data_IF_508288082125
#
_entry.id   IF_508288082125
#
_cell.length_a   1.000
_cell.length_b   1.000
_cell.length_c   1.000
_cell.angle_alpha   90.00
_cell.angle_beta   90.00
_cell.angle_gamma   90.00
#
_symmetry.space_group_name_H-M   'P 1'
#
loop_
_entity.id
_entity.type
_entity.pdbx_description
1 polymer ?
#
# COMPACT_ATOMS: atom_id res chain seq x y z
N UNK A 1 12.92 -32.44 17.24
CA UNK A 1 11.71 -32.27 16.59
C UNK A 1 11.17 -31.17 17.06
N UNK A 2 10.15 -31.12 15.88
CA UNK A 2 9.35 -29.98 15.91
C UNK A 2 8.94 -28.93 17.44
N UNK A 3 8.75 -30.08 17.86
CA UNK A 3 8.27 -29.91 19.12
C UNK A 3 8.92 -29.12 20.13
N UNK A 4 10.48 -29.74 19.91
CA UNK A 4 11.09 -29.15 20.79
C UNK A 4 11.19 -27.44 20.32
N UNK A 5 11.37 -27.26 19.16
CA UNK A 5 11.54 -25.83 18.63
C UNK A 5 10.51 -25.11 19.04
N UNK A 6 9.15 -25.67 18.97
CA UNK A 6 8.36 -24.65 19.35
C UNK A 6 7.71 -24.10 20.65
N UNK A 7 8.21 -25.07 21.81
CA UNK A 7 8.68 -24.75 23.18
C UNK A 7 9.91 -23.63 23.73
N UNK A 8 10.87 -23.82 22.55
CA UNK A 8 11.62 -22.98 22.74
C UNK A 8 11.50 -21.69 22.31
N UNK A 9 10.60 -21.18 21.23
CA UNK A 9 10.40 -20.21 20.92
C UNK A 9 9.18 -19.41 21.94
N UNK A 10 8.34 -20.78 22.65
CA UNK A 10 7.05 -19.57 23.66
C UNK A 10 8.26 -19.61 24.71
N UNK A 11 9.21 -20.33 25.04
CA UNK A 11 9.95 -19.95 26.46
C UNK A 11 10.82 -18.13 25.62
N UNK A 12 11.42 -17.96 24.70
CA UNK A 12 12.04 -17.06 24.42
C UNK A 12 10.88 -15.99 24.44
N UNK A 13 9.75 -16.14 23.66
CA UNK A 13 8.96 -15.36 23.94
C UNK A 13 8.13 -14.60 25.20
N UNK A 14 8.43 -15.13 26.06
CA UNK A 14 7.81 -15.33 27.15
C UNK A 14 8.70 -14.65 28.17
N UNK A 15 10.03 -14.80 28.19
CA UNK A 15 11.10 -14.00 28.67
C UNK A 15 11.39 -12.56 27.77
N UNK A 16 10.79 -12.25 27.04
CA UNK A 16 10.94 -11.02 26.50
C UNK A 16 9.71 -10.32 26.63
N UNK A 17 8.16 -10.82 26.79
CA UNK A 17 7.27 -9.99 27.31
C UNK A 17 7.62 -9.55 28.92
N UNK A 18 7.92 -10.51 29.57
CA UNK A 18 8.14 -10.00 31.12
C UNK A 18 9.06 -9.63 31.55
N UNK A 19 10.24 -9.34 30.37
CA UNK A 19 11.60 -8.21 30.09
C UNK A 19 10.87 -6.78 30.14
N UNK A 20 9.68 -6.56 29.09
CA UNK A 20 9.19 -5.29 28.82
C UNK A 20 8.06 -5.16 29.82
N UNK A 21 7.43 -5.70 30.91
CA UNK A 21 6.62 -5.42 31.54
C UNK A 21 7.88 -5.26 33.07
N UNK A 22 8.42 -5.73 33.18
CA UNK A 22 9.64 -5.27 34.20
C UNK A 22 10.28 -3.71 34.14
N UNK A 23 10.06 -3.70 33.06
CA UNK A 23 10.93 -1.79 32.49
C UNK A 23 9.61 -0.90 32.81
N UNK A 24 8.49 -1.32 32.36
CA UNK A 24 6.64 -0.63 32.65
C UNK A 24 6.89 -0.21 34.37
N UNK A 25 7.04 -1.26 35.18
CA UNK A 25 6.66 -0.83 36.10
C UNK A 25 7.84 -0.08 36.97
N UNK A 26 8.73 0.26 36.86
CA UNK A 26 9.65 1.04 37.22
C UNK A 26 9.33 2.84 37.28
N UNK A 27 8.38 3.35 36.57
CA UNK A 27 8.10 4.85 36.04
C UNK A 27 6.83 5.23 36.91
N UNK A 28 6.58 5.13 38.26
CA UNK A 28 6.00 5.89 38.97
C UNK A 28 6.10 6.12 40.30
N UNK A 29 7.09 7.14 40.68
CA UNK A 29 7.13 7.90 41.84
C UNK A 29 7.72 9.71 41.53
N UNK A 30 7.44 10.52 41.96
CA UNK A 30 7.55 11.98 41.72
C UNK A 30 8.58 12.19 42.63
N UNK A 31 9.66 13.01 42.19
CA UNK A 31 9.96 14.64 42.58
C UNK A 31 11.60 14.82 42.62
N UNK A 32 11.56 16.03 41.79
CA UNK A 32 12.60 17.13 41.85
C UNK A 32 14.03 17.18 41.53
N UNK A 33 14.22 17.58 40.18
CA UNK A 33 15.68 18.78 40.01
C UNK A 33 16.49 18.21 39.83
N UNK A 34 17.10 17.78 38.90
CA UNK A 34 18.56 18.79 38.92
C UNK A 34 19.03 18.11 37.07
N UNK A 35 19.44 19.26 36.14
CA UNK A 35 19.58 18.97 35.23
C UNK A 35 21.02 18.44 35.31
N UNK A 36 21.28 17.42 34.38
CA UNK A 36 22.48 17.07 33.79
C UNK A 36 21.78 16.60 32.21
N UNK A 37 22.74 17.10 31.33
CA UNK A 37 22.91 16.90 29.57
C UNK A 37 23.05 15.62 29.56
N UNK A 38 22.16 14.39 29.08
CA UNK A 38 22.42 13.10 28.59
C UNK A 38 22.64 13.53 26.84
N UNK A 39 23.58 13.04 26.58
CA UNK A 39 23.79 13.27 24.89
C UNK A 39 22.76 12.84 24.29
N UNK A 40 21.84 13.13 23.42
CA UNK A 40 20.50 12.72 22.92
C UNK A 40 21.03 11.28 22.00
N UNK A 41 20.63 10.08 22.78
CA UNK A 41 20.03 8.77 21.58
C UNK A 41 19.51 8.92 20.42
N UNK A 42 20.05 9.15 19.55
CA UNK A 42 19.16 8.80 17.94
C UNK A 42 17.65 8.61 18.34
N UNK A 43 16.42 9.34 18.82
CA UNK A 43 15.63 8.42 18.60
C UNK A 43 15.47 8.27 17.53
N UNK A 44 14.98 6.67 17.01
CA UNK A 44 14.77 6.20 15.56
C UNK A 44 13.24 6.76 15.87
N UNK A 45 13.31 7.94 14.74
CA UNK A 45 12.18 8.70 13.96
C UNK A 45 11.22 7.67 13.21
N UNK A 46 10.18 6.98 13.68
CA UNK A 46 9.21 6.21 13.04
C UNK A 46 9.25 6.90 11.66
N UNK A 47 9.39 5.71 10.46
CA UNK A 47 9.62 6.17 8.91
C UNK A 47 7.93 6.97 8.86
N UNK A 48 8.24 8.43 8.09
CA UNK A 48 7.22 8.91 7.51
C UNK A 48 6.10 7.75 6.46
N UNK A 49 4.69 8.34 6.33
CA UNK A 49 4.18 7.76 5.19
C UNK A 49 4.87 7.95 3.94
N UNK A 50 5.28 8.95 3.37
CA UNK A 50 6.10 9.36 2.14
C UNK A 50 7.39 8.10 2.22
N UNK A 51 8.10 7.92 3.03
CA UNK A 51 9.07 7.44 3.26
C UNK A 51 8.96 5.32 3.01
N UNK A 52 7.74 5.38 3.64
CA UNK A 52 7.45 3.59 3.50
C UNK A 52 6.70 3.53 2.16
N UNK A 53 6.31 4.45 1.79
CA UNK A 53 5.02 4.66 0.09
C UNK A 53 6.40 4.30 -0.59
N UNK A 54 7.23 4.90 -0.75
CA UNK A 54 8.33 5.16 -1.82
C UNK A 54 9.37 3.78 -1.68
N UNK A 55 9.07 3.34 -0.46
CA UNK A 55 10.25 2.43 -0.27
C UNK A 55 9.01 0.91 -0.89
N UNK A 56 8.06 0.98 -1.01
CA UNK A 56 6.73 0.54 -1.62
C UNK A 56 7.07 0.74 -3.05
N UNK A 57 7.12 1.53 -4.07
CA UNK A 57 6.73 1.89 -4.73
C UNK A 57 8.35 1.44 -5.52
N UNK A 58 9.04 1.61 -4.92
CA UNK A 58 10.34 1.50 -5.22
C UNK A 58 10.28 -0.79 -5.60
N UNK A 59 9.56 -1.57 -5.15
CA UNK A 59 9.96 -2.96 -5.13
C UNK A 59 8.66 -2.90 -6.20
N UNK A 60 7.59 -2.46 -6.57
CA UNK A 60 7.36 -2.43 -7.66
C UNK A 60 7.97 -1.79 -9.00
N UNK A 61 8.41 -1.12 -8.87
CA UNK A 61 9.67 -0.51 -9.93
C UNK A 61 10.92 -1.44 -10.20
N UNK A 62 11.06 -2.19 -9.28
CA UNK A 62 12.03 -2.80 -9.22
C UNK A 62 10.98 -4.40 -9.66
N UNK A 63 10.11 -4.59 -9.80
CA UNK A 63 9.24 -5.97 -10.81
C UNK A 63 9.22 -6.62 -9.20
N UNK A 64 9.50 -6.39 -8.60
CA UNK A 64 9.31 -7.19 -6.98
C UNK A 64 7.46 -7.49 -6.88
N UNK A 65 6.81 -7.87 -7.65
CA UNK A 65 5.53 -7.60 -7.23
C UNK A 65 4.85 -7.95 -5.86
N UNK A 66 5.33 -9.38 -5.49
CA UNK A 66 4.45 -9.59 -4.46
C UNK A 66 5.20 -8.82 -3.36
N UNK A 67 6.33 -8.49 -3.41
CA UNK A 67 7.08 -8.05 -1.96
C UNK A 67 6.16 -6.46 -2.03
N UNK A 68 6.01 -5.74 -3.30
CA UNK A 68 5.34 -4.41 -3.49
C UNK A 68 3.81 -4.53 -2.84
N UNK A 69 3.11 -5.94 -3.48
CA UNK A 69 1.87 -5.88 -3.03
C UNK A 69 1.65 -6.39 -1.59
N UNK A 70 2.48 -6.53 -1.17
CA UNK A 70 2.44 -7.03 0.34
C UNK A 70 2.77 -5.13 1.27
N UNK A 71 3.66 -4.89 0.81
CA UNK A 71 4.01 -3.61 1.37
C UNK A 71 2.77 -2.39 1.39
N UNK A 72 2.31 -2.24 -0.09
CA UNK A 72 0.78 -0.91 -0.05
C UNK A 72 0.26 -1.39 0.22
N UNK A 73 0.06 -2.95 0.65
CA UNK A 73 -1.82 -3.37 1.50
C UNK A 73 -1.09 -2.90 3.22
N UNK A 74 0.03 -2.93 3.20
CA UNK A 74 0.41 -3.14 4.92
C UNK A 74 0.31 -1.19 5.26
N UNK A 75 1.01 -0.72 3.84
CA UNK A 75 0.75 0.93 4.05
C UNK A 75 -1.04 1.42 4.21
N UNK A 76 -1.59 0.84 2.79
CA UNK A 76 -2.87 1.70 3.12
C UNK A 76 -3.69 1.21 4.55
N UNK A 77 -2.61 0.16 5.21
CA UNK A 77 -3.58 -0.40 6.51
C UNK A 77 -3.44 0.49 7.51
N UNK A 78 -1.87 0.91 7.88
CA UNK A 78 -1.31 1.97 8.71
C UNK A 78 -1.39 3.32 8.27
N UNK A 79 -1.77 3.96 6.94
CA UNK A 79 -1.88 4.95 6.47
C UNK A 79 -3.05 5.09 6.19
N UNK A 80 -4.14 4.98 7.03
CA UNK A 80 -5.77 5.31 6.21
C UNK A 80 -5.87 6.30 5.82
N UNK A 81 -5.46 7.70 6.13
CA UNK A 81 -5.63 9.21 6.40
C UNK A 81 -4.58 9.94 5.54
N UNK A 82 -3.35 8.83 5.06
CA UNK A 82 -2.61 9.55 4.32
C UNK A 82 -3.16 10.42 2.86
N UNK A 83 -2.27 11.56 2.58
CA UNK A 83 -2.93 12.15 0.86
C UNK A 83 -2.07 11.19 -0.19
N UNK A 84 -1.23 10.26 0.40
CA UNK A 84 -0.97 9.48 -0.64
C UNK A 84 -1.56 8.12 -1.19
N UNK A 85 -2.56 7.88 -0.41
CA UNK A 85 -3.59 6.61 0.12
C UNK A 85 -4.22 6.47 -1.82
N UNK A 86 -4.34 7.77 -2.37
CA UNK A 86 -4.83 7.07 -4.01
C UNK A 86 -3.65 7.00 -4.42
N UNK A 87 -2.20 7.29 -4.27
CA UNK A 87 -0.94 6.86 -4.72
C UNK A 87 -1.15 5.10 -5.05
N UNK A 88 -0.78 5.01 -3.20
CA UNK A 88 -1.06 3.59 -2.89
C UNK A 88 -1.79 2.85 -3.44
N UNK A 89 -3.38 3.05 -3.88
CA UNK A 89 -4.04 2.06 -3.96
C UNK A 89 -4.28 2.08 -5.75
N UNK A 90 -3.44 3.02 -6.79
CA UNK A 90 -3.09 2.72 -8.09
C UNK A 90 -2.01 1.60 -7.74
N UNK A 91 -1.07 2.01 -7.51
CA UNK A 91 0.47 1.30 -7.22
C UNK A 91 -0.10 -0.02 -6.83
N UNK A 92 -0.92 -0.42 -5.79
CA UNK A 92 -1.11 -1.71 -5.20
C UNK A 92 -1.90 -2.69 -6.41
N UNK A 93 -3.04 -1.74 -7.24
CA UNK A 93 -3.96 -2.23 -8.66
C UNK A 93 -2.40 -2.65 -9.64
N UNK A 94 -1.91 -1.45 -10.16
CA UNK A 94 -0.27 -2.37 -11.08
C UNK A 94 0.13 -3.43 -10.06
N UNK A 95 0.62 -3.64 -8.66
CA UNK A 95 1.26 -4.93 -8.33
C UNK A 95 0.10 -6.04 -8.82
N UNK A 96 -0.79 -5.93 -8.52
CA UNK A 96 -2.19 -7.27 -8.80
C UNK A 96 -1.88 -7.21 -10.29
N UNK A 97 -2.26 -6.60 -11.27
CA UNK A 97 -2.09 -6.76 -12.39
C UNK A 97 -0.83 -7.39 -12.74
N UNK A 98 0.23 -6.92 -12.09
CA UNK A 98 1.56 -7.71 -12.20
C UNK A 98 1.58 -9.44 -11.78
N UNK A 99 0.64 -9.40 -10.99
CA UNK A 99 0.82 -10.60 -10.30
C UNK A 99 -0.35 -11.91 -11.08
N UNK A 100 -1.04 -11.05 -12.12
CA UNK A 100 -1.97 -11.76 -13.03
C UNK A 100 -3.67 -11.83 -11.93
N UNK A 101 -3.58 -11.21 -10.80
CA UNK A 101 -4.69 -11.22 -10.46
C UNK A 101 -6.22 -10.29 -10.59
N UNK A 102 -6.30 -10.06 -11.67
CA UNK A 102 -7.35 -8.99 -13.12
C UNK A 102 -8.14 -9.20 -11.98
N UNK A 103 -8.85 -10.02 -10.95
CA UNK A 103 -10.13 -9.56 -10.77
C UNK A 103 -10.20 -8.79 -9.38
N UNK A 104 -8.88 -8.72 -8.53
CA UNK A 104 -8.38 -7.99 -7.64
C UNK A 104 -8.31 -6.58 -8.35
N UNK A 105 -7.56 -6.16 -9.37
CA UNK A 105 -7.24 -5.29 -10.42
C UNK A 105 -8.25 -4.43 -10.51
N UNK A 106 -9.66 -5.03 -10.92
CA UNK A 106 -10.77 -4.17 -11.00
C UNK A 106 -11.15 -3.74 -9.72
N UNK A 107 -11.15 -4.79 -8.68
CA UNK A 107 -12.00 -4.10 -7.72
C UNK A 107 -11.14 -3.39 -6.70
N UNK A 108 -9.55 -2.86 -7.14
CA UNK A 108 -8.84 -2.19 -6.43
C UNK A 108 -9.42 -0.35 -6.83
N UNK A 109 -9.44 -0.79 -8.87
CA UNK A 109 -9.39 0.50 -9.54
C UNK A 109 -10.54 1.09 -9.32
N UNK A 110 -11.72 0.24 -9.08
CA UNK A 110 -13.28 0.87 -9.44
C UNK A 110 -13.20 1.44 -7.78
N UNK A 111 -12.82 1.04 -6.14
CA UNK A 111 -12.76 1.98 -5.22
C UNK A 111 -11.92 3.22 -5.36
N UNK A 112 -10.96 2.99 -5.95
CA UNK A 112 -10.19 4.73 -6.21
C UNK A 112 -11.01 5.12 -6.95
N UNK A 113 -11.27 4.58 -7.84
CA UNK A 113 -12.27 6.15 -8.75
C UNK A 113 -13.60 6.32 -7.74
N UNK A 114 -14.08 5.57 -7.32
CA UNK A 114 -15.56 6.09 -6.52
C UNK A 114 -14.95 6.97 -5.30
N UNK A 115 -13.68 6.61 -4.74
CA UNK A 115 -13.08 7.38 -3.55
C UNK A 115 -12.48 8.19 -3.59
N UNK A 116 -11.92 8.38 -5.03
CA UNK A 116 -10.98 9.33 -4.85
C UNK A 116 -11.18 10.46 -6.49
N UNK A 117 -12.52 10.91 -6.98
CA UNK A 117 -12.58 11.09 -7.72
C UNK A 117 -11.75 12.51 -9.18
N UNK A 118 -11.31 13.13 -7.79
CA UNK A 118 -10.07 14.09 -8.65
C UNK A 118 -8.72 13.40 -8.48
N UNK A 119 -8.62 12.51 -8.58
CA UNK A 119 -6.60 11.83 -8.27
C UNK A 119 -6.61 11.94 -9.51
N UNK A 120 -4.98 12.28 -9.94
CA UNK A 120 -4.54 12.69 -10.98
C UNK A 120 -4.49 12.02 -12.48
N UNK A 121 -3.96 10.82 -11.83
CA UNK A 121 -3.91 9.73 -12.32
C UNK A 121 -5.28 8.74 -12.67
N UNK A 122 -6.44 9.19 -12.07
CA UNK A 122 -7.70 8.45 -12.42
C UNK A 122 -7.92 8.03 -14.24
N UNK A 123 -7.08 8.88 -15.42
CA UNK A 123 -7.71 8.60 -16.49
C UNK A 123 -6.64 6.95 -16.45
N UNK A 124 -5.10 7.16 -16.63
CA UNK A 124 -5.02 6.02 -16.28
C UNK A 124 -4.67 4.46 -15.20
N UNK A 125 -5.99 5.08 -14.58
CA UNK A 125 -6.58 3.95 -13.34
C UNK A 125 -7.84 3.51 -14.44
N UNK A 126 -8.39 4.25 -15.15
CA UNK A 126 -9.43 3.83 -16.20
C UNK A 126 -9.24 2.94 -17.31
N UNK A 127 -7.86 3.28 -17.61
CA UNK A 127 -7.04 2.63 -18.61
C UNK A 127 -6.80 0.93 -18.41
N UNK A 128 -6.11 1.33 -17.16
CA UNK A 128 -5.58 -0.09 -16.23
C UNK A 128 -6.70 -1.13 -15.73
N UNK A 129 -8.42 -0.43 -15.53
CA UNK A 129 -9.58 -1.25 -15.39
C UNK A 129 -9.87 -1.85 -16.05
N UNK A 130 -9.50 -1.23 -17.51
CA UNK A 130 -10.17 -1.88 -19.15
C UNK A 130 -9.35 -3.07 -19.58
N UNK A 131 -8.43 -2.61 -19.12
CA UNK A 131 -6.88 -3.38 -19.28
C UNK A 131 -7.64 -4.90 -18.76
N UNK A 132 -7.03 -4.83 -17.50
CA UNK A 132 -7.84 -5.86 -16.08
C UNK A 132 -9.14 -6.77 -16.64
N UNK A 133 -10.18 -5.85 -17.15
CA UNK A 133 -11.20 -6.50 -17.84
C UNK A 133 -11.19 -7.14 -19.16
N UNK A 134 -10.01 -7.08 -19.82
CA UNK A 134 -9.85 -7.46 -21.40
C UNK A 134 -9.35 -8.52 -20.81
N UNK A 135 -8.40 -8.78 -19.73
CA UNK A 135 -7.58 -10.09 -19.10
C UNK A 135 -8.37 -11.11 -19.15
N UNK A 136 -9.86 -10.92 -18.07
CA UNK A 136 -10.58 -11.22 -18.25
C UNK A 136 -11.96 -11.73 -18.88
N UNK A 137 -11.93 -11.34 -20.18
CA UNK A 137 -12.73 -11.63 -21.05
C UNK A 137 -13.85 -11.09 -20.82
N UNK A 138 -13.85 -10.16 -20.21
CA UNK A 138 -15.32 -8.97 -19.75
C UNK A 138 -15.57 -7.57 -20.49
N UNK A 139 -15.31 -7.99 -22.12
CA UNK A 139 -15.46 -6.63 -23.48
C UNK A 139 -16.63 -5.89 -22.84
N UNK A 140 -17.63 -6.45 -22.92
CA UNK A 140 -18.68 -5.35 -22.65
C UNK A 140 -18.15 -4.00 -21.75
N UNK A 141 -17.97 -4.68 -20.45
CA UNK A 141 -17.40 -3.62 -19.60
C UNK A 141 -15.82 -3.01 -19.86
N UNK A 142 -15.46 -3.40 -20.61
CA UNK A 142 -13.59 -3.15 -21.11
C UNK A 142 -14.24 -1.69 -21.78
N UNK A 143 -15.14 -1.99 -22.85
CA UNK A 143 -15.33 -0.87 -23.52
C UNK A 143 -16.06 0.45 -23.24
N UNK A 144 -16.75 -0.18 -21.41
CA UNK A 144 -17.73 0.93 -21.07
C UNK A 144 -16.75 1.94 -20.41
N UNK A 145 -15.70 0.80 -19.90
CA UNK A 145 -14.54 1.41 -18.93
C UNK A 145 -13.64 2.69 -20.01
N UNK A 146 -13.54 2.15 -21.33
CA UNK A 146 -12.58 2.80 -22.46
C UNK A 146 -13.77 4.44 -22.89
N UNK A 147 -14.97 4.00 -23.03
CA UNK A 147 -15.35 4.64 -23.47
C UNK A 147 -16.22 6.51 -22.18
N UNK A 148 -15.88 5.93 -20.99
CA UNK A 148 -15.72 6.69 -19.89
C UNK A 148 -14.70 7.28 -20.00
N UNK A 149 -13.44 6.78 -19.50
CA UNK A 149 -12.56 7.69 -20.29
C UNK A 149 -12.04 8.62 -20.92
N UNK A 150 -13.09 8.16 -22.25
CA UNK A 150 -12.28 9.28 -23.49
C UNK A 150 -13.73 10.47 -22.93
N UNK A 151 -14.89 9.82 -22.49
CA UNK A 151 -15.40 11.18 -21.90
C UNK A 151 -15.34 12.03 -21.12
N UNK A 152 -14.47 11.41 -20.01
CA UNK A 152 -14.60 12.27 -18.56
C UNK A 152 -13.53 12.79 -19.15
N UNK A 153 -11.97 12.49 -19.62
CA UNK A 153 -10.68 12.97 -19.86
C UNK A 153 -9.92 13.12 -21.29
N UNK A 154 -11.34 13.96 -22.11
CA UNK A 154 -10.99 13.69 -23.55
C UNK A 154 -9.22 14.47 -23.90
N UNK A 155 -8.50 14.83 -22.59
CA UNK A 155 -7.40 15.76 -22.91
C UNK A 155 -5.93 15.09 -22.56
N UNK A 156 -6.06 13.89 -22.00
CA UNK A 156 -5.45 13.16 -21.08
C UNK A 156 -4.25 12.09 -22.15
N UNK A 157 -3.46 11.80 -21.76
CA UNK A 157 -2.23 11.42 -22.96
C UNK A 157 -2.66 10.09 -23.18
N UNK A 158 -3.56 9.27 -22.32
CA UNK A 158 -3.42 7.82 -22.63
C UNK A 158 -4.75 7.66 -23.57
N UNK A 159 -5.43 8.90 -23.68
CA UNK A 159 -6.45 8.53 -24.82
C UNK A 159 -6.51 7.71 -26.13
N UNK A 160 -5.38 8.08 -26.65
CA UNK A 160 -5.19 7.37 -27.92
C UNK A 160 -4.78 5.93 -27.74
N UNK A 161 -4.15 5.58 -26.62
CA UNK A 161 -5.02 4.36 -26.06
C UNK A 161 -5.80 3.57 -26.13
N UNK A 162 -6.55 4.58 -25.04
CA UNK A 162 -7.78 3.83 -25.26
C UNK A 162 -8.71 3.81 -26.10
N UNK A 163 -8.65 4.68 -27.59
CA UNK A 163 -9.06 4.87 -28.63
C UNK A 163 -8.39 3.46 -29.94
N UNK A 164 -7.33 3.56 -29.32
CA UNK A 164 -6.73 1.34 -29.82
C UNK A 164 -7.42 0.34 -29.63
N UNK A 165 -7.81 0.72 -27.88
CA UNK A 165 -8.85 -0.82 -27.70
C UNK A 165 -10.22 -0.58 -28.12
N UNK A 166 -10.56 0.18 -28.50
CA UNK A 166 -11.93 0.22 -28.57
C UNK A 166 -12.48 -0.18 -29.76
N UNK A 167 -11.43 -0.54 -30.82
CA UNK A 167 -11.50 -0.82 -32.74
C UNK A 167 -11.19 -2.39 -32.41
#
# INVERSE_FOLDING_TARGET
>A
TVEQRQKDLYQDLDGRLRKMEEKSAVSNAPSSNKVAEIPATPEVKAPSDQEVYDQANALLDGMKNKEAFQALTDFIKQFPNSALLPDAKYSLANAQFNLKNYKATIGTYQKLLDQHPDFVKNPEALLGLANAQIQLALIPEAKKSLKDLIKKYPKSDVIQNAQKRLK
#
